data_IF_798621843558
#
_entry.id   IF_798621843558
#
_cell.length_a   1.000
_cell.length_b   1.000
_cell.length_c   1.000
_cell.angle_alpha   90.00
_cell.angle_beta   90.00
_cell.angle_gamma   90.00
#
_symmetry.space_group_name_H-M   'P 1'
#
loop_
_entity.id
_entity.type
_entity.pdbx_description
1 polymer ?
#
# COMPACT_ATOMS: atom_id res chain seq x y z
N UNK A 1 -13.02 -15.85 -10.64
CA UNK A 1 -12.85 -15.01 -8.63
C UNK A 1 -10.77 -15.07 -8.45
N UNK A 2 -10.44 -15.92 -8.65
CA UNK A 2 -9.05 -16.13 -8.17
C UNK A 2 -8.13 -15.55 -8.91
N UNK A 3 -8.27 -15.30 -9.97
CA UNK A 3 -7.42 -14.44 -11.22
C UNK A 3 -7.52 -13.13 -11.30
N UNK A 4 -8.82 -12.96 -10.57
CA UNK A 4 -9.24 -11.14 -10.72
C UNK A 4 -8.62 -10.77 -9.59
N UNK A 5 -8.55 -11.54 -8.47
CA UNK A 5 -7.80 -11.48 -6.92
C UNK A 5 -6.33 -11.44 -6.73
N UNK A 6 -5.34 -11.99 -7.73
CA UNK A 6 -4.29 -12.32 -7.98
C UNK A 6 -3.85 -11.11 -8.93
N UNK A 7 -4.72 -10.38 -10.22
CA UNK A 7 -4.80 -9.49 -11.01
C UNK A 7 -4.11 -8.23 -10.12
N UNK A 8 -5.71 -7.65 -8.90
CA UNK A 8 -5.61 -6.57 -8.39
C UNK A 8 -4.61 -6.89 -7.47
N UNK A 9 -3.83 -7.86 -6.99
CA UNK A 9 -2.42 -7.97 -5.77
C UNK A 9 -1.26 -7.59 -6.77
N UNK A 10 -1.25 -8.21 -7.84
CA UNK A 10 0.11 -7.78 -9.01
C UNK A 10 -0.02 -6.22 -8.37
N UNK A 11 -0.97 -5.24 -8.88
CA UNK A 11 -0.56 -3.96 -9.05
C UNK A 11 -0.32 -3.62 -7.55
N UNK A 12 -0.94 -4.04 -6.59
CA UNK A 12 -0.62 -3.48 -5.39
C UNK A 12 0.85 -3.58 -4.78
N UNK A 13 1.30 -5.01 -5.38
CA UNK A 13 2.64 -5.24 -5.38
C UNK A 13 3.28 -4.56 -6.50
N UNK A 14 3.33 -4.37 -7.57
CA UNK A 14 3.94 -3.14 -8.23
C UNK A 14 4.13 -1.70 -7.80
N UNK A 15 3.11 -1.12 -7.29
CA UNK A 15 3.33 -0.01 -6.28
C UNK A 15 3.76 -0.17 -4.81
N UNK A 16 4.36 -1.39 -4.49
CA UNK A 16 5.45 -1.22 -3.75
C UNK A 16 6.85 -1.24 -3.92
N UNK A 17 6.78 -1.94 -5.00
CA UNK A 17 8.69 -2.56 -5.31
C UNK A 17 9.21 -1.03 -6.11
N UNK A 18 8.19 -0.08 -6.85
CA UNK A 18 8.28 0.88 -7.44
C UNK A 18 9.08 2.01 -6.17
N UNK A 19 9.75 1.78 -5.07
CA UNK A 19 10.14 2.43 -4.21
C UNK A 19 11.56 1.47 -4.07
N UNK A 20 11.84 0.55 -4.24
CA UNK A 20 12.74 -0.23 -4.29
C UNK A 20 13.89 0.59 -5.25
N UNK A 21 13.06 0.62 -6.63
CA UNK A 21 13.84 0.97 -7.69
C UNK A 21 14.17 2.77 -7.83
N UNK A 22 12.98 3.82 -6.84
CA UNK A 22 13.04 4.72 -6.84
C UNK A 22 14.02 5.36 -5.56
N UNK A 23 14.63 4.33 -5.08
CA UNK A 23 15.29 4.86 -3.82
C UNK A 23 16.52 5.57 -3.98
N UNK A 24 17.10 5.31 -5.35
CA UNK A 24 18.84 5.86 -6.18
C UNK A 24 18.27 7.10 -6.57
N UNK A 25 17.27 7.00 -7.29
CA UNK A 25 16.98 8.56 -7.47
C UNK A 25 16.23 9.18 -6.78
N UNK A 26 15.46 9.07 -6.06
CA UNK A 26 15.55 10.05 -4.01
C UNK A 26 16.62 10.24 -3.76
N UNK A 27 16.91 9.18 -3.86
CA UNK A 27 18.27 9.93 -2.90
C UNK A 27 19.10 11.15 -3.61
N UNK A 28 19.65 10.76 -4.86
CA UNK A 28 20.30 11.89 -5.00
C UNK A 28 19.40 13.16 -5.93
N UNK A 29 18.36 13.16 -5.75
CA UNK A 29 17.58 14.28 -6.43
C UNK A 29 17.37 15.60 -5.22
N UNK A 30 16.89 14.61 -3.97
CA UNK A 30 16.88 15.01 -2.75
C UNK A 30 17.69 15.33 -1.76
N UNK A 31 19.10 15.01 -2.08
CA UNK A 31 20.13 15.09 -1.45
C UNK A 31 19.96 14.25 -0.04
N UNK A 32 19.27 12.93 0.22
CA UNK A 32 18.81 12.49 1.17
C UNK A 32 19.96 11.19 1.69
N UNK A 33 19.89 11.20 3.19
CA UNK A 33 20.99 9.83 3.56
C UNK A 33 20.40 8.79 3.49
N UNK A 34 20.63 7.62 3.32
CA UNK A 34 19.69 6.45 2.99
C UNK A 34 19.15 5.67 4.63
N UNK A 35 19.84 6.28 5.75
CA UNK A 35 19.06 6.57 7.17
C UNK A 35 17.90 6.81 6.99
N UNK A 36 17.67 7.90 5.90
CA UNK A 36 15.82 8.45 6.08
C UNK A 36 15.56 7.86 4.79
N UNK A 37 16.07 7.10 3.61
CA UNK A 37 14.78 6.26 3.38
C UNK A 37 14.73 5.01 3.83
N UNK A 38 15.50 4.33 4.54
CA UNK A 38 15.53 3.29 6.33
C UNK A 38 14.01 4.09 6.82
N UNK A 39 13.68 4.82 7.28
CA UNK A 39 12.36 5.69 7.77
C UNK A 39 11.64 5.22 7.23
N UNK A 40 11.49 6.13 5.88
CA UNK A 40 10.49 6.29 5.18
C UNK A 40 9.91 4.72 4.84
N UNK A 41 10.97 3.87 4.50
CA UNK A 41 10.15 2.02 4.11
C UNK A 41 9.66 1.70 5.25
N UNK A 42 10.27 2.38 6.63
CA UNK A 42 9.63 1.95 7.81
C UNK A 42 8.34 2.53 7.96
N UNK A 43 7.99 3.87 7.80
CA UNK A 43 6.73 4.58 8.38
C UNK A 43 5.82 3.67 6.96
N UNK A 44 5.90 3.15 5.96
CA UNK A 44 4.77 1.91 4.83
C UNK A 44 4.60 1.14 6.14
N UNK A 45 5.61 0.18 6.59
CA UNK A 45 5.33 -0.89 7.47
C UNK A 45 4.28 -0.40 8.65
N UNK A 46 4.78 0.56 9.39
CA UNK A 46 3.75 1.17 10.28
C UNK A 46 2.45 0.90 9.96
N UNK A 47 1.75 1.93 8.50
CA UNK A 47 1.21 2.39 7.93
C UNK A 47 0.56 0.92 7.82
N UNK A 48 0.92 -0.02 7.02
CA UNK A 48 0.34 -1.15 6.93
C UNK A 48 -0.19 -1.83 8.23
N UNK A 49 0.88 -1.65 8.93
CA UNK A 49 0.33 -2.40 10.61
C UNK A 49 -0.96 -2.16 11.06
N UNK A 50 -0.63 -0.55 10.85
CA UNK A 50 -2.31 0.10 11.70
C UNK A 50 -3.33 -0.58 11.14
N UNK A 51 -3.08 -0.13 9.55
CA UNK A 51 -4.39 -0.70 8.43
C UNK A 51 -4.64 -1.89 8.91
N UNK A 52 -3.83 -3.04 8.83
CA UNK A 52 -4.05 -4.37 9.19
C UNK A 52 -4.89 -4.48 10.56
N UNK A 53 -4.65 -3.95 11.31
CA UNK A 53 -5.55 -3.77 12.67
C UNK A 53 -7.04 -3.12 12.26
N UNK A 54 -6.76 -1.94 12.13
CA UNK A 54 -8.39 -1.36 11.32
C UNK A 54 -9.03 -2.09 10.38
N UNK A 55 -8.59 -2.59 9.30
CA UNK A 55 -8.79 -3.00 8.33
C UNK A 55 -9.51 -4.40 8.09
N UNK A 56 -9.11 -4.76 9.36
CA UNK A 56 -9.04 -6.31 9.74
C UNK A 56 -10.74 -6.78 10.23
N UNK A 57 -10.74 -5.47 11.04
CA UNK A 57 -12.28 -5.48 12.00
C UNK A 57 -12.98 -5.15 10.80
N UNK A 58 -12.79 -3.93 10.05
CA UNK A 58 -13.28 -3.45 8.81
C UNK A 58 -13.66 -4.45 7.81
N UNK A 59 -13.14 -4.62 7.54
CA UNK A 59 -13.32 -6.19 6.33
C UNK A 59 -14.59 -7.23 6.77
N UNK A 60 -14.87 -7.13 8.44
CA UNK A 60 -16.08 -8.22 8.96
C UNK A 60 -17.07 -7.19 9.09
N UNK A 61 -17.40 -5.75 8.28
CA UNK A 61 -18.43 -5.35 8.22
C UNK A 61 -18.73 -4.59 7.25
N UNK A 62 -17.43 -4.38 6.26
CA UNK A 62 -18.04 -4.16 4.78
C UNK A 62 -17.56 -5.14 3.76
N UNK A 63 -18.12 -4.79 3.07
CA UNK A 63 -17.80 -6.05 1.71
C UNK A 63 -16.45 -5.59 0.99
N UNK A 64 -16.11 -6.76 0.72
CA UNK A 64 -14.84 -7.14 0.14
C UNK A 64 -14.83 -6.55 -1.06
N UNK A 65 -15.66 -6.39 -1.87
CA UNK A 65 -15.98 -5.66 -3.30
C UNK A 65 -15.86 -4.26 -3.51
N UNK A 66 -15.87 -3.64 -2.49
CA UNK A 66 -15.81 -1.93 -1.96
C UNK A 66 -14.40 -1.39 -1.57
N UNK A 67 -13.90 -2.57 -0.77
CA UNK A 67 -12.68 -2.30 0.40
C UNK A 67 -11.02 -2.42 -1.00
N UNK A 68 -11.16 -3.34 -1.74
CA UNK A 68 -10.15 -3.90 -2.26
C UNK A 68 -10.71 -2.86 -3.52
N UNK A 69 -11.02 -2.07 -4.46
CA UNK A 69 -10.87 -1.08 -5.51
C UNK A 69 -10.50 0.24 -4.99
N UNK A 70 -11.44 0.55 -3.85
CA UNK A 70 -10.97 1.51 -3.13
C UNK A 70 -9.42 1.80 -2.27
N UNK A 71 -8.70 1.15 -1.95
CA UNK A 71 -7.82 0.73 -1.18
C UNK A 71 -7.09 1.01 -2.57
N UNK A 72 -7.03 0.38 -3.85
CA UNK A 72 -6.21 0.40 -4.75
C UNK A 72 -6.38 1.84 -5.12
N UNK A 73 -7.16 2.35 -5.37
CA UNK A 73 -7.74 3.93 -6.00
C UNK A 73 -6.97 4.80 -5.49
N UNK A 74 -6.75 4.65 -3.95
CA UNK A 74 -6.42 5.71 -2.76
C UNK A 74 -4.69 5.17 -2.61
N UNK A 75 -4.43 3.93 -3.18
CA UNK A 75 -2.81 3.62 -3.01
C UNK A 75 -2.27 4.30 -4.52
N UNK A 76 -2.64 4.08 -5.86
CA UNK A 76 -2.56 5.30 -6.71
C UNK A 76 -2.50 6.42 -6.85
N UNK A 77 -3.43 6.86 -6.60
CA UNK A 77 -3.61 8.51 -5.63
C UNK A 77 -2.02 8.93 -5.16
N UNK A 78 -2.14 8.17 -4.13
CA UNK A 78 -0.77 8.34 -3.30
C UNK A 78 0.67 8.47 -3.74
N UNK A 79 1.02 7.21 -4.46
CA UNK A 79 1.51 7.09 -5.54
C UNK A 79 2.05 8.24 -6.66
N UNK A 80 0.80 8.23 -7.45
CA UNK A 80 1.05 10.05 -8.22
C UNK A 80 1.27 10.76 -6.97
N UNK A 81 1.40 11.46 -5.91
CA UNK A 81 1.22 12.50 -5.18
C UNK A 81 2.56 12.43 -4.58
N UNK A 82 3.13 11.42 -4.46
CA UNK A 82 4.67 11.12 -4.24
C UNK A 82 5.53 11.41 -5.40
N UNK A 83 5.17 11.02 -6.32
CA UNK A 83 6.26 11.40 -7.38
C UNK A 83 6.39 12.69 -8.02
N UNK A 84 5.26 14.32 -7.52
CA UNK A 84 5.21 15.29 -7.28
C UNK A 84 5.86 15.90 -6.16
N UNK A 85 6.54 15.36 -5.00
CA UNK A 85 6.28 15.08 -3.54
C UNK A 85 8.30 15.76 -4.01
N UNK A 86 8.37 16.90 -3.78
CA UNK A 86 10.06 17.58 -3.83
C UNK A 86 10.44 17.58 -2.03
N UNK A 87 9.82 16.94 -0.92
CA UNK A 87 9.84 17.14 0.43
C UNK A 87 10.21 15.64 0.72
N UNK A 88 11.06 15.39 1.45
CA UNK A 88 11.64 14.36 2.03
C UNK A 88 10.45 13.67 3.51
N UNK A 89 9.39 14.59 4.11
CA UNK A 89 8.74 14.76 5.05
C UNK A 89 7.61 14.19 4.58
N UNK A 90 7.11 14.80 3.28
CA UNK A 90 5.82 15.01 2.24
C UNK A 90 5.84 13.47 2.34
N UNK A 91 6.86 13.09 1.53
CA UNK A 91 6.79 11.69 0.93
C UNK A 91 6.94 10.97 1.97
N UNK A 92 7.65 10.57 3.48
CA UNK A 92 7.27 9.69 4.51
C UNK A 92 5.61 9.67 4.79
N UNK A 93 5.40 10.97 5.03
CA UNK A 93 4.14 10.52 4.98
C UNK A 93 2.82 10.05 4.33
N UNK A 94 2.74 10.19 2.99
CA UNK A 94 2.56 9.81 1.89
C UNK A 94 2.65 8.36 1.70
N UNK A 95 3.90 8.00 1.92
CA UNK A 95 4.20 6.46 2.05
C UNK A 95 3.73 5.99 3.04
N UNK A 96 3.44 6.28 4.24
CA UNK A 96 2.52 5.73 5.45
C UNK A 96 1.25 5.33 5.12
N UNK A 97 0.26 6.72 4.38
CA UNK A 97 -0.95 6.45 3.73
C UNK A 97 -0.92 5.31 2.53
N UNK A 98 0.15 5.26 2.50
CA UNK A 98 0.48 4.14 0.91
C UNK A 98 0.54 2.90 1.51
N UNK A 99 1.00 2.90 2.78
CA UNK A 99 1.16 1.30 3.48
C UNK A 99 -0.46 0.97 3.76
N UNK A 100 -1.26 2.14 4.37
CA UNK A 100 -2.30 1.90 5.24
C UNK A 100 -3.70 1.60 4.02
N UNK A 101 -3.32 2.09 2.88
CA UNK A 101 -4.45 1.74 2.13
C UNK A 101 -4.11 0.58 1.17
N UNK A 102 -2.67 -0.06 0.88
CA UNK A 102 -2.64 -1.03 0.93
C UNK A 102 -2.58 -2.21 1.75
N UNK A 103 -3.10 -2.56 3.06
CA UNK A 103 -3.84 -3.27 4.01
C UNK A 103 -5.14 -3.18 3.39
N UNK A 104 -5.58 -2.42 2.93
CA UNK A 104 -7.33 -3.08 2.39
C UNK A 104 -7.58 -3.78 1.42
N UNK A 105 -6.38 -4.46 1.01
CA UNK A 105 -6.13 -5.74 -0.51
C UNK A 105 -6.34 -6.80 0.63
N UNK A 106 -5.47 -6.66 1.42
CA UNK A 106 -5.01 -8.26 1.71
C UNK A 106 -6.25 -8.97 3.12
N UNK A 107 -6.61 -8.30 3.72
CA UNK A 107 -7.65 -8.86 4.45
C UNK A 107 -9.35 -9.42 4.40
N UNK A 108 -9.88 -8.38 3.19
CA UNK A 108 -10.67 -8.74 2.33
C UNK A 108 -10.53 -9.79 1.39
N UNK A 109 -9.59 -9.74 0.39
CA UNK A 109 -9.07 -10.54 -0.22
C UNK A 109 -8.66 -11.78 -0.03
N UNK A 110 -8.34 -12.51 1.57
CA UNK A 110 -8.28 -13.52 1.73
C UNK A 110 -9.33 -14.01 2.37
N UNK A 111 -10.86 -13.08 2.86
CA UNK A 111 -12.30 -13.57 2.98
C UNK A 111 -12.61 -13.87 1.86
N UNK A 112 -12.36 -13.44 0.90
CA UNK A 112 -13.22 -13.70 -0.53
C UNK A 112 -12.76 -15.00 -0.92
N UNK A 113 -11.31 -15.05 -1.07
CA UNK A 113 -10.79 -16.55 -1.41
C UNK A 113 -11.21 -17.70 -0.70
N UNK A 114 -11.44 -17.36 0.63
CA UNK A 114 -11.39 -18.57 1.59
C UNK A 114 -13.20 -18.56 2.08
N UNK A 115 -14.13 -18.19 1.47
CA UNK A 115 -15.80 -18.21 0.92
C UNK A 115 -16.02 -18.91 0.11
N UNK A 116 -15.18 -18.49 -1.16
CA UNK A 116 -15.07 -19.43 -2.76
C UNK A 116 -14.22 -20.79 -2.99
N UNK A 117 -13.29 -21.14 -2.21
CA UNK A 117 -12.45 -22.43 -1.81
C UNK A 117 -13.86 -22.97 -0.21
N UNK A 118 -14.68 -22.92 -0.43
CA UNK A 118 -15.50 -24.30 0.86
C UNK A 118 -14.45 -25.76 0.59
N UNK A 119 -14.39 -26.22 1.59
CA UNK A 119 -13.89 -27.45 1.42
C UNK A 119 -14.71 -28.37 0.70
#
# INVERSE_FOLDING_TARGET
MLLVTMLCYLFFYTGRHNFGWAVTGMAKDLDISYTRIGWISFAMLIGYSIGQFVNGNLADRLSARFMVPTGAFLSIMANVAISFSHSSNMILILWALNGYFQSMAWAPGSKVIANWWSK
#
